data_IF_542229419442
#
_entry.id   IF_542229419442
#
_cell.length_a   1.000
_cell.length_b   1.000
_cell.length_c   1.000
_cell.angle_alpha   90.00
_cell.angle_beta   90.00
_cell.angle_gamma   90.00
#
_symmetry.space_group_name_H-M   'P 1'
#
loop_
_entity.id
_entity.type
_entity.pdbx_description
1 polymer ?
#
# COMPACT_ATOMS: atom_id res chain seq x y z
N UNK A 1 1.98 -18.99 0.12
CA UNK A 1 1.64 -18.33 1.29
C UNK A 1 0.25 -17.46 0.91
N UNK A 2 -0.09 -17.07 1.58
CA UNK A 2 -1.45 -15.51 1.53
C UNK A 2 -1.14 -14.85 1.45
N UNK A 3 -0.73 -13.82 0.58
CA UNK A 3 -0.39 -12.34 0.20
C UNK A 3 -1.25 -11.21 0.30
N UNK A 4 -1.75 -10.60 1.37
CA UNK A 4 -2.96 -9.91 1.05
C UNK A 4 -2.24 -8.28 0.67
N UNK A 5 -3.03 -7.51 -0.38
CA UNK A 5 -2.33 -6.29 -1.06
C UNK A 5 -3.55 -5.48 -0.97
N UNK A 6 -3.67 -4.24 -0.43
CA UNK A 6 -4.38 -2.48 -0.31
C UNK A 6 -4.97 -2.63 -1.67
N UNK A 7 -5.54 -2.97 -2.39
CA UNK A 7 -5.91 -3.03 -3.58
C UNK A 7 -6.84 -1.56 -4.04
N UNK A 8 -7.19 -0.66 -3.14
CA UNK A 8 -8.53 0.24 -3.13
C UNK A 8 -7.99 1.37 -4.11
N UNK A 9 -6.85 1.58 -4.46
CA UNK A 9 -6.30 2.56 -5.63
C UNK A 9 -6.23 2.36 -6.70
N UNK A 10 -6.03 0.68 -7.20
CA UNK A 10 -6.06 0.76 -8.30
C UNK A 10 -6.92 0.56 -9.31
N UNK A 11 -8.08 0.88 -8.82
CA UNK A 11 -9.79 0.61 -9.61
C UNK A 11 -10.09 2.44 -10.23
N UNK A 12 -10.00 2.17 -11.58
CA UNK A 12 -10.75 3.20 -12.48
C UNK A 12 -9.91 3.66 -13.88
N UNK A 13 -10.47 4.33 -14.39
CA UNK A 13 -10.02 4.80 -15.95
C UNK A 13 -8.75 6.32 -16.01
N UNK A 14 -8.23 6.74 -14.62
CA UNK A 14 -7.97 7.50 -14.32
C UNK A 14 -7.17 7.75 -12.93
N UNK A 15 -5.93 6.80 -13.02
CA UNK A 15 -5.59 6.55 -12.19
C UNK A 15 -4.26 7.76 -11.74
N UNK A 16 -4.00 7.82 -10.73
CA UNK A 16 -3.03 8.77 -9.91
C UNK A 16 -1.60 8.18 -10.12
N UNK A 17 -0.90 8.70 -9.89
CA UNK A 17 0.61 8.10 -9.20
C UNK A 17 0.56 7.15 -9.13
N UNK A 18 0.05 7.07 -7.32
CA UNK A 18 -0.41 5.98 -6.16
C UNK A 18 -1.00 4.40 -7.13
N UNK A 19 -2.43 5.06 -7.89
CA UNK A 19 -3.29 3.97 -8.44
C UNK A 19 -2.36 3.16 -9.63
N UNK A 20 -1.68 3.78 -10.24
CA UNK A 20 -0.83 3.11 -11.31
C UNK A 20 0.22 2.16 -10.72
N UNK A 21 1.31 2.57 -9.56
CA UNK A 21 2.18 1.67 -9.07
C UNK A 21 0.98 0.76 -8.64
N UNK A 22 -0.11 0.77 -7.76
CA UNK A 22 -0.75 -0.08 -6.90
C UNK A 22 -1.02 -1.36 -8.21
N UNK A 23 -2.04 -0.95 -9.20
CA UNK A 23 -2.02 -1.96 -10.35
C UNK A 23 -1.42 -2.45 -10.68
N UNK A 24 0.25 -2.39 -11.18
CA UNK A 24 1.52 -2.68 -11.90
C UNK A 24 1.77 -3.57 -10.48
N UNK A 25 1.86 -3.05 -9.97
CA UNK A 25 2.37 -4.24 -8.18
C UNK A 25 1.45 -5.50 -8.43
N UNK A 26 0.46 -4.76 -8.01
CA UNK A 26 -0.50 -6.35 -7.96
C UNK A 26 -0.40 -6.94 -9.15
N UNK A 27 -0.49 -6.94 -10.74
CA UNK A 27 -0.61 -7.85 -11.47
C UNK A 27 0.36 -8.67 -11.63
N UNK A 28 1.71 -7.30 -11.56
CA UNK A 28 3.40 -8.12 -11.06
C UNK A 28 3.53 -9.00 -10.74
N UNK A 29 3.36 -8.77 -9.36
CA UNK A 29 3.54 -10.15 -8.53
C UNK A 29 2.43 -11.23 -8.57
N UNK A 30 1.17 -11.30 -9.15
CA UNK A 30 0.22 -12.46 -9.64
C UNK A 30 1.56 -13.18 -10.76
N UNK A 31 1.55 -12.33 -11.65
CA UNK A 31 2.27 -12.87 -12.67
C UNK A 31 3.96 -14.07 -12.20
N UNK A 32 4.54 -13.12 -11.36
CA UNK A 32 6.03 -13.68 -11.20
C UNK A 32 6.13 -14.36 -9.86
N UNK A 33 4.97 -14.60 -9.28
CA UNK A 33 5.14 -15.25 -8.73
C UNK A 33 3.37 -16.14 -8.69
N UNK A 34 3.52 -17.18 -9.42
CA UNK A 34 2.07 -18.04 -9.53
C UNK A 34 1.86 -18.82 -8.41
N UNK A 35 2.55 -19.45 -7.85
CA UNK A 35 2.78 -20.14 -6.77
C UNK A 35 2.35 -19.93 -5.23
N UNK A 36 1.98 -18.73 -5.68
CA UNK A 36 1.36 -17.84 -4.38
C UNK A 36 -0.32 -17.34 -4.54
N UNK A 37 -0.75 -17.10 -3.20
CA UNK A 37 -2.30 -16.62 -3.18
C UNK A 37 -2.14 -15.21 -3.15
N UNK A 38 -3.09 -14.34 -3.84
CA UNK A 38 -2.84 -12.78 -3.27
C UNK A 38 -4.09 -12.08 -3.21
N UNK A 39 -4.67 -11.71 -2.13
CA UNK A 39 -5.95 -11.33 -1.71
C UNK A 39 -5.57 -9.81 -2.18
N UNK A 40 -6.64 -9.68 -2.80
CA UNK A 40 -6.89 -7.90 -3.21
C UNK A 40 -8.03 -7.54 -2.32
N UNK A 41 -7.34 -6.82 -1.57
CA UNK A 41 -8.57 -6.04 -0.50
C UNK A 41 -8.67 -4.29 -0.99
N UNK A 42 -10.14 -4.25 -0.87
CA UNK A 42 -10.82 -3.44 -1.13
C UNK A 42 -11.50 -2.63 -0.17
N UNK A 43 -11.86 -1.38 0.11
CA UNK A 43 -12.31 -1.07 1.28
C UNK A 43 -13.79 -0.68 0.37
N UNK A 44 -14.61 -0.41 1.61
CA UNK A 44 -16.13 -0.56 0.98
C UNK A 44 -16.50 0.33 -0.18
N UNK A 45 -16.10 1.46 0.07
CA UNK A 45 -16.71 2.35 -1.33
C UNK A 45 -16.11 1.91 -3.07
N UNK A 46 -15.04 0.78 -2.93
CA UNK A 46 -14.56 0.07 -3.64
C UNK A 46 -14.52 -1.16 -4.25
N UNK A 47 -15.25 -2.21 -3.34
CA UNK A 47 -15.78 -3.10 -3.43
C UNK A 47 -16.07 -3.47 -4.64
N UNK A 48 -17.75 -2.81 -4.81
CA UNK A 48 -18.57 -3.17 -5.32
C UNK A 48 -18.11 -2.99 -7.23
N UNK A 49 -17.16 -1.77 -6.85
CA UNK A 49 -16.46 -1.59 -8.12
C UNK A 49 -15.38 -2.32 -8.96
N UNK A 50 -14.55 -3.15 -8.29
CA UNK A 50 -14.20 -3.89 -7.97
C UNK A 50 -14.27 -5.35 -8.90
N UNK A 51 -15.76 -5.64 -8.98
CA UNK A 51 -16.26 -6.62 -9.61
C UNK A 51 -16.10 -6.83 -10.80
N UNK A 52 -16.15 -5.31 -11.47
CA UNK A 52 -15.75 -4.97 -13.02
C UNK A 52 -14.28 -5.42 -13.54
N UNK A 53 -13.14 -5.25 -13.36
CA UNK A 53 -12.59 -5.68 -13.09
C UNK A 53 -11.88 -7.08 -12.87
N UNK A 54 -10.84 -7.37 -14.25
CA UNK A 54 -10.49 -9.11 -13.94
C UNK A 54 -9.66 -9.34 -13.12
N UNK A 55 -9.45 -10.91 -12.29
CA UNK A 55 -8.57 -10.91 -11.63
C UNK A 55 -7.34 -11.53 -11.88
N UNK A 56 -6.32 -11.85 -12.13
CA UNK A 56 -5.05 -13.13 -11.83
C UNK A 56 -5.65 -14.30 -11.15
N UNK A 57 -5.84 -15.65 -12.11
CA UNK A 57 -6.12 -17.14 -11.32
C UNK A 57 -5.57 -16.95 -9.91
N UNK A 58 -4.80 -16.65 -9.29
CA UNK A 58 -4.14 -16.77 -8.19
C UNK A 58 -4.22 -15.58 -7.33
N UNK A 59 -5.46 -14.57 -7.75
CA UNK A 59 -6.04 -13.63 -6.74
C UNK A 59 -7.48 -13.88 -6.23
N UNK A 60 -7.84 -13.25 -4.91
CA UNK A 60 -9.10 -13.67 -4.98
C UNK A 60 -9.41 -12.21 -4.51
N UNK A 61 -10.61 -11.15 -4.12
CA UNK A 61 -11.18 -10.29 -3.40
C UNK A 61 -11.49 -10.35 -2.35
N UNK A 62 -11.33 -9.81 -1.49
CA UNK A 62 -11.34 -9.16 0.08
C UNK A 62 -11.93 -8.04 0.81
N UNK A 63 -12.84 -7.56 1.73
CA UNK A 63 -13.24 -6.14 1.66
C UNK A 63 -11.82 -5.96 3.38
N UNK A 64 -11.54 -4.90 2.87
CA UNK A 64 -10.36 -4.39 3.87
C UNK A 64 -11.30 -3.97 4.98
N UNK A 65 -11.40 -4.07 6.06
CA UNK A 65 -12.29 -3.24 6.92
C UNK A 65 -11.40 -2.49 7.78
N UNK A 66 -11.79 -1.77 8.64
CA UNK A 66 -11.06 -0.98 9.67
C UNK A 66 -10.35 -1.94 11.06
N UNK A 67 -10.84 -2.97 10.75
CA UNK A 67 -10.36 -4.15 11.85
C UNK A 67 -9.80 -5.36 11.41
N UNK A 68 -9.40 -5.08 9.39
CA UNK A 68 -9.07 -6.49 9.16
C UNK A 68 -9.53 -6.82 7.67
N UNK A 69 -9.69 -7.90 7.04
CA UNK A 69 -9.67 -8.59 5.93
C UNK A 69 -11.02 -9.59 5.90
N UNK A 70 -11.90 -9.39 5.33
CA UNK A 70 -12.91 -10.45 5.63
C UNK A 70 -12.74 -10.91 4.05
N UNK A 71 -13.23 -12.45 3.74
CA UNK A 71 -13.04 -13.91 4.69
C UNK A 71 -11.93 -14.00 5.37
N UNK A 72 -10.47 -14.04 5.13
CA UNK A 72 -9.43 -14.45 5.47
C UNK A 72 -8.57 -13.70 6.11
N UNK A 73 -7.67 -14.41 7.02
CA UNK A 73 -6.80 -14.55 6.99
C UNK A 73 -5.28 -14.32 6.02
N UNK A 74 -4.59 -13.48 6.78
CA UNK A 74 -3.40 -13.61 5.54
C UNK A 74 -1.76 -13.44 6.06
N UNK A 75 -0.89 -14.49 5.97
CA UNK A 75 0.95 -14.71 6.39
C UNK A 75 1.26 -12.60 6.24
N UNK A 76 1.47 -12.22 5.56
CA UNK A 76 1.71 -10.86 5.14
C UNK A 76 0.77 -9.71 4.50
N UNK A 77 0.11 -8.71 4.93
CA UNK A 77 -0.02 -7.53 4.67
C UNK A 77 0.82 -6.49 3.97
N UNK A 78 0.31 -6.19 2.85
CA UNK A 78 0.97 -4.98 2.50
C UNK A 78 0.14 -3.55 2.16
N UNK A 79 -0.09 -2.89 2.56
CA UNK A 79 -0.70 -1.20 2.35
C UNK A 79 0.54 -0.48 1.29
N UNK A 80 -0.60 -0.83 0.02
CA UNK A 80 0.70 0.34 -1.27
C UNK A 80 0.49 1.45 -1.18
N UNK A 81 0.56 2.10 -0.34
CA UNK A 81 0.72 3.93 0.18
C UNK A 81 0.93 3.54 1.79
N UNK A 82 0.89 4.74 2.17
CA UNK A 82 1.21 5.53 3.48
C UNK A 82 0.00 5.53 4.48
N UNK A 83 -0.77 4.42 4.41
CA UNK A 83 -2.34 3.75 5.08
C UNK A 83 -1.95 2.99 5.35
N UNK A 84 -1.97 2.45 6.87
CA UNK A 84 -2.01 0.67 7.00
C UNK A 84 -3.43 0.80 8.22
N UNK A 85 -4.54 0.45 8.39
CA UNK A 85 -5.62 -0.14 8.95
C UNK A 85 -5.02 -0.71 9.69
N UNK A 86 -6.49 -1.06 11.27
CA UNK A 86 -5.89 -2.03 11.92
C UNK A 86 -6.55 -3.67 11.31
N UNK A 87 -4.72 -4.30 11.03
CA UNK A 87 -5.53 -5.70 9.85
C UNK A 87 -4.80 -6.76 10.72
N UNK A 88 -5.26 -7.67 10.64
CA UNK A 88 -4.27 -8.82 11.15
C UNK A 88 -4.04 -9.62 10.25
N UNK A 89 -2.62 -8.98 9.98
CA UNK A 89 -1.51 -10.45 9.04
C UNK A 89 -0.57 -10.68 9.81
N UNK A 90 -0.08 -11.79 10.11
CA UNK A 90 1.53 -12.12 10.57
C UNK A 90 2.46 -11.19 10.35
N UNK A 91 2.70 -10.62 9.52
CA UNK A 91 3.61 -9.34 8.74
C UNK A 91 3.02 -8.43 8.05
N UNK A 92 3.57 -6.83 8.69
CA UNK A 92 2.45 -5.93 7.96
C UNK A 92 3.91 -5.72 7.17
N UNK A 93 3.74 -4.85 5.55
CA UNK A 93 4.31 -4.01 5.18
C UNK A 93 3.67 -2.74 4.66
N UNK A 94 4.19 -1.30 4.58
CA UNK A 94 3.90 -0.23 3.76
C UNK A 94 4.59 0.15 2.68
N UNK A 95 4.07 0.52 1.96
CA UNK A 95 4.95 1.55 0.97
C UNK A 95 4.62 3.23 1.36
N UNK A 96 5.57 3.79 1.69
CA UNK A 96 5.69 5.27 1.60
C UNK A 96 6.48 5.75 -0.08
N UNK A 97 5.52 6.86 -0.74
CA UNK A 97 5.35 7.63 -1.66
C UNK A 97 6.39 8.48 -1.55
N UNK A 98 6.03 9.52 -0.64
CA UNK A 98 6.13 11.00 -0.38
C UNK A 98 5.69 11.21 0.94
N UNK A 99 6.14 12.56 1.81
CA UNK A 99 6.01 12.65 2.65
C UNK A 99 5.79 14.06 3.09
N UNK A 100 5.48 14.62 1.09
CA UNK A 100 5.44 16.25 1.15
C UNK A 100 4.50 17.10 2.07
N UNK A 101 3.33 16.57 2.61
CA UNK A 101 2.12 17.16 3.59
C UNK A 101 2.68 17.04 4.87
N UNK A 102 4.04 16.58 4.91
CA UNK A 102 4.12 16.61 6.54
C UNK A 102 5.61 17.60 6.48
N UNK A 103 6.17 17.64 5.37
CA UNK A 103 7.27 18.30 5.23
C UNK A 103 6.92 19.88 4.45
N UNK A 104 6.20 20.22 3.96
CA UNK A 104 5.76 21.54 3.22
C UNK A 104 4.37 21.92 3.47
N UNK A 105 3.92 23.26 2.83
CA UNK A 105 3.15 23.66 3.32
C UNK A 105 2.20 23.68 2.17
N UNK A 106 2.34 22.43 1.40
CA UNK A 106 1.42 22.29 0.20
C UNK A 106 -0.63 22.03 0.77
N UNK A 107 -0.84 21.97 1.86
CA UNK A 107 -2.19 21.39 2.27
C UNK A 107 -2.85 22.37 3.62
N UNK A 108 -4.15 22.21 3.63
CA UNK A 108 -4.79 22.74 4.73
C UNK A 108 -3.99 22.01 6.14
N UNK A 109 -3.93 22.80 7.50
CA UNK A 109 -3.49 22.58 8.74
C UNK A 109 -4.24 21.16 9.02
N UNK A 110 -5.53 20.94 9.02
CA UNK A 110 -6.41 19.94 9.51
C UNK A 110 -6.11 18.80 8.25
N UNK A 111 -5.37 18.76 7.16
CA UNK A 111 -5.39 17.76 6.17
C UNK A 111 -4.03 17.51 6.28
N UNK A 112 -3.32 18.08 7.24
CA UNK A 112 -1.75 17.85 7.59
C UNK A 112 -1.67 17.43 8.92
N UNK A 113 -2.56 17.29 9.67
CA UNK A 113 -2.71 16.49 11.16
C UNK A 113 -3.46 15.59 10.82
N UNK A 114 -4.68 15.32 9.97
CA UNK A 114 -4.65 13.88 9.75
C UNK A 114 -4.06 13.17 8.97
N UNK A 115 -3.11 13.41 7.69
CA UNK A 115 -1.78 12.82 6.90
C UNK A 115 -0.84 12.49 7.86
N UNK A 116 -0.45 13.43 8.93
CA UNK A 116 0.97 12.75 9.71
C UNK A 116 0.91 11.62 10.57
N UNK A 117 -0.75 11.83 11.01
CA UNK A 117 -1.37 11.20 12.23
C UNK A 117 -1.14 9.57 11.53
N UNK A 118 -2.14 9.43 10.27
CA UNK A 118 -1.88 8.15 9.33
C UNK A 118 -0.70 7.68 9.31
N UNK A 119 0.52 8.32 9.23
CA UNK A 119 1.72 7.95 8.49
C UNK A 119 2.38 7.38 9.40
N UNK A 120 2.81 8.16 10.99
CA UNK A 120 2.53 7.63 11.86
C UNK A 120 1.97 6.14 11.98
N UNK A 121 0.89 6.08 12.10
CA UNK A 121 0.09 4.78 12.24
C UNK A 121 0.40 3.69 11.77
N UNK A 122 0.81 3.80 10.01
CA UNK A 122 1.38 3.48 9.16
C UNK A 122 3.02 2.40 9.93
N UNK A 123 3.73 3.79 9.69
CA UNK A 123 5.18 3.37 10.54
C UNK A 123 5.16 2.79 11.53
N UNK A 124 4.33 2.86 12.63
CA UNK A 124 4.16 1.57 14.02
C UNK A 124 3.60 0.59 13.72
N UNK A 125 2.59 0.50 12.62
CA UNK A 125 2.20 -1.13 12.28
C UNK A 125 2.85 -1.90 11.55
N UNK A 126 3.65 -0.86 10.90
CA UNK A 126 4.84 -1.90 10.05
C UNK A 126 5.57 -2.48 10.52
N UNK A 127 6.05 -3.68 10.13
CA UNK A 127 6.93 -4.71 10.12
C UNK A 127 8.31 -3.92 9.43
N UNK A 128 7.91 -3.82 8.60
CA UNK A 128 9.00 -3.25 7.34
C UNK A 128 8.64 -2.04 6.52
N UNK A 129 9.15 -1.29 5.81
CA UNK A 129 8.46 0.31 4.85
C UNK A 129 9.39 -0.20 4.07
N UNK A 130 8.32 -0.06 3.04
CA UNK A 130 9.18 0.36 1.59
C UNK A 130 9.46 1.62 1.09
N UNK A 131 10.53 1.98 1.12
CA UNK A 131 10.34 3.71 0.29
C UNK A 131 10.75 3.90 -0.87
N UNK A 132 10.21 4.28 -1.59
CA UNK A 132 10.46 4.71 -3.24
C UNK A 132 11.58 5.27 -4.05
N UNK A 133 12.62 6.30 -2.85
CA UNK A 133 13.58 6.74 -3.10
C UNK A 133 14.06 6.57 -1.95
N UNK A 134 15.58 6.90 -1.77
CA UNK A 134 16.47 7.43 -0.82
C UNK A 134 16.13 8.09 -0.01
N UNK A 135 15.86 9.57 -0.88
CA UNK A 135 14.90 10.96 -0.30
C UNK A 135 13.79 10.34 0.46
N UNK A 136 12.86 9.81 -0.14
CA UNK A 136 11.78 9.68 1.29
C UNK A 136 11.86 8.27 2.13
N UNK A 137 13.03 7.80 1.97
CA UNK A 137 13.69 6.68 3.05
C UNK A 137 13.62 8.09 4.44
N UNK A 138 14.87 8.84 4.49
CA UNK A 138 15.50 10.01 4.83
C UNK A 138 14.28 10.75 5.52
N UNK A 139 13.44 11.03 4.91
CA UNK A 139 11.99 11.57 5.10
C UNK A 139 11.25 10.76 6.27
N UNK A 140 11.32 9.39 5.88
CA UNK A 140 10.94 8.49 7.21
C UNK A 140 11.70 8.36 8.29
N UNK A 141 12.93 8.22 8.23
CA UNK A 141 13.52 8.55 9.38
C UNK A 141 13.37 9.51 9.91
N UNK A 142 13.66 10.93 9.44
CA UNK A 142 13.89 12.30 10.23
C UNK A 142 12.09 12.36 10.85
N UNK A 143 11.37 12.71 9.84
CA UNK A 143 10.02 12.97 10.40
C UNK A 143 8.91 12.08 11.13
N UNK A 144 8.87 10.59 10.58
CA UNK A 144 8.61 9.44 12.07
C UNK A 144 9.35 9.06 12.84
N UNK A 145 10.57 9.15 13.07
CA UNK A 145 11.34 8.28 14.05
C UNK A 145 11.42 6.88 13.40
N UNK A 146 11.36 6.81 12.11
CA UNK A 146 11.53 5.11 12.11
C UNK A 146 13.25 4.74 12.08
N UNK A 147 13.88 3.48 12.46
CA UNK A 147 15.02 2.86 12.17
C UNK A 147 15.35 2.44 10.42
N UNK A 148 16.11 2.81 10.22
CA UNK A 148 16.95 2.52 8.89
C UNK A 148 16.67 0.99 8.53
N UNK A 149 16.78 0.10 9.43
CA UNK A 149 16.72 -1.06 9.80
C UNK A 149 15.32 -1.59 9.47
N UNK A 150 14.42 -0.84 9.39
CA UNK A 150 13.17 -1.52 9.20
C UNK A 150 12.83 -0.55 7.38
N UNK A 151 13.84 -0.35 6.84
CA UNK A 151 13.43 0.62 5.23
C UNK A 151 14.06 0.18 4.47
N UNK A 152 13.17 0.00 3.23
CA UNK A 152 13.83 -0.71 2.36
C UNK A 152 13.64 0.28 0.65
N UNK A 153 14.46 0.80 0.48
CA UNK A 153 14.26 1.54 -0.73
C UNK A 153 14.49 0.29 -1.95
N UNK A 154 13.05 0.74 -2.45
CA UNK A 154 12.42 0.27 -3.94
C UNK A 154 12.00 1.29 -5.27
N UNK A 155 12.93 1.19 -5.73
CA UNK A 155 12.76 2.16 -6.78
C UNK A 155 11.04 1.35 -7.72
N UNK A 156 10.32 2.53 -8.20
CA UNK A 156 9.48 1.93 -9.28
C UNK A 156 10.04 1.69 -10.18
N UNK A 157 9.47 0.83 -10.88
CA UNK A 157 9.76 0.33 -12.36
C UNK A 157 9.07 1.32 -13.54
N UNK A 158 9.21 1.58 -14.50
CA UNK A 158 9.05 2.78 -15.33
C UNK A 158 8.96 1.46 -16.79
N UNK A 159 7.55 1.04 -17.54
CA UNK A 159 7.95 0.28 -18.89
C UNK A 159 8.01 1.55 -19.81
N UNK A 160 9.11 1.14 -20.95
CA UNK A 160 9.31 1.98 -21.70
C UNK A 160 8.23 2.00 -23.01
N UNK A 161 7.46 3.76 -23.20
CA UNK A 161 6.80 3.63 -24.12
C UNK A 161 7.30 3.13 -25.82
N UNK A 162 6.24 1.97 -26.32
CA UNK A 162 6.36 1.86 -27.46
C UNK A 162 6.92 2.69 -28.50
#
# INVERSE_FOLDING_TARGET
>A
MTIALDATYSLGRGLTGVGVYSRELLFGLCATHPEEHFLFCYRAHRLLASARDGLPVNATRAWLRGDGFWPHSADLFHGLNQRVDRVRARRIVSTFHDLFVITGDYSTAEFRVRFTAQARQAAERSDLIVAVSEFTAGQIENALGVERSRIRVVHHGVTAPD
#
